data_IF_590606432020
#
_entry.id   IF_590606432020
#
_cell.length_a   1.000
_cell.length_b   1.000
_cell.length_c   1.000
_cell.angle_alpha   90.00
_cell.angle_beta   90.00
_cell.angle_gamma   90.00
#
_symmetry.space_group_name_H-M   'P 1'
#
loop_
_entity.id
_entity.type
_entity.pdbx_description
1 polymer ?
#
# COMPACT_ATOMS: atom_id res chain seq x y z
N UNK A 1 -10.05 34.37 -36.26
CA UNK A 1 -10.59 32.85 -36.02
C UNK A 1 -9.77 31.67 -35.88
N UNK A 2 -9.47 31.60 -34.51
CA UNK A 2 -8.62 30.45 -34.78
C UNK A 2 -9.33 29.75 -33.49
N UNK A 3 -9.54 28.43 -33.91
CA UNK A 3 -10.18 27.35 -33.76
C UNK A 3 -9.56 26.34 -32.39
N UNK A 4 -9.18 26.57 -31.35
CA UNK A 4 -8.47 25.92 -30.37
C UNK A 4 -9.41 24.23 -29.96
N UNK A 5 -8.46 23.97 -29.89
CA UNK A 5 -8.70 22.41 -29.58
C UNK A 5 -9.58 21.75 -28.86
N UNK A 6 -9.88 21.02 -28.66
CA UNK A 6 -10.93 20.55 -27.05
C UNK A 6 -10.38 20.64 -25.88
N UNK A 7 -9.07 19.65 -26.27
CA UNK A 7 -8.45 19.50 -25.07
C UNK A 7 -7.83 20.32 -24.05
N UNK A 8 -7.57 21.62 -24.50
CA UNK A 8 -7.51 23.12 -23.50
C UNK A 8 -8.23 23.35 -22.88
N UNK A 9 -9.67 22.96 -23.22
CA UNK A 9 -10.93 23.45 -22.39
C UNK A 9 -10.73 22.78 -21.17
N UNK A 10 -9.95 21.43 -21.03
CA UNK A 10 -10.87 21.05 -19.44
C UNK A 10 -9.79 21.40 -18.56
N UNK A 11 -8.74 21.64 -18.79
CA UNK A 11 -7.32 22.49 -17.95
C UNK A 11 -7.81 23.44 -17.15
N UNK A 12 -8.83 24.31 -17.96
CA UNK A 12 -8.91 25.80 -17.32
C UNK A 12 -10.18 25.99 -16.41
N UNK A 13 -11.30 24.86 -16.76
CA UNK A 13 -12.26 24.38 -16.29
C UNK A 13 -11.82 23.76 -14.67
N UNK A 14 -10.67 22.89 -14.40
CA UNK A 14 -10.04 22.48 -13.02
C UNK A 14 -9.92 23.69 -12.22
N UNK A 15 -9.26 24.88 -12.64
CA UNK A 15 -8.58 25.89 -12.14
C UNK A 15 -9.55 27.05 -11.43
N UNK A 16 -10.93 27.11 -11.83
CA UNK A 16 -12.48 27.67 -11.25
C UNK A 16 -12.91 27.13 -10.36
N UNK A 17 -12.82 25.75 -10.37
CA UNK A 17 -13.36 25.33 -9.06
C UNK A 17 -12.90 25.35 -7.85
N UNK A 18 -11.88 25.69 -7.46
CA UNK A 18 -11.13 25.43 -6.52
C UNK A 18 -10.83 27.53 -5.63
N UNK A 19 -11.21 27.88 -6.41
CA UNK A 19 -11.49 29.49 -6.00
C UNK A 19 -13.08 30.09 -5.55
N UNK A 20 -13.98 28.56 -5.57
CA UNK A 20 -15.27 29.17 -5.07
C UNK A 20 -15.71 28.81 -3.85
N UNK A 21 -14.95 28.09 -2.65
CA UNK A 21 -15.48 27.37 -1.50
C UNK A 21 -14.87 27.83 -0.48
N UNK A 22 -14.01 29.17 -0.61
CA UNK A 22 -13.88 30.14 0.54
C UNK A 22 -14.94 31.48 0.82
N UNK A 23 -16.14 31.81 0.49
CA UNK A 23 -16.86 32.47 0.63
C UNK A 23 -18.53 32.24 1.18
N UNK A 24 -18.71 32.19 1.72
CA UNK A 24 -20.08 31.66 2.63
C UNK A 24 -20.65 31.05 3.49
N UNK A 25 -20.18 31.63 4.93
CA UNK A 25 -20.99 31.46 6.27
C UNK A 25 -20.67 33.00 6.72
N UNK A 26 -22.97 33.23 6.43
CA UNK A 26 -23.67 33.98 6.63
C UNK A 26 -23.97 33.82 8.33
N UNK A 27 -23.90 34.74 9.33
CA UNK A 27 -24.18 34.93 10.60
C UNK A 27 -24.84 35.78 10.84
N UNK A 28 -26.51 35.20 10.62
CA UNK A 28 -27.61 35.87 11.02
C UNK A 28 -28.08 35.14 12.07
N UNK A 29 -28.43 36.30 13.07
CA UNK A 29 -29.42 36.31 14.21
C UNK A 29 -28.95 35.72 15.78
N UNK A 30 -27.87 36.86 16.66
CA UNK A 30 -29.01 36.57 18.41
C UNK A 30 -28.82 37.90 18.60
N UNK A 31 -30.09 38.74 18.93
CA UNK A 31 -30.90 39.29 19.09
C UNK A 31 -30.45 40.61 21.03
N UNK A 32 -30.57 41.63 20.64
CA UNK A 32 -30.90 42.82 21.59
C UNK A 32 -30.64 42.40 23.09
N UNK A 33 -29.68 43.17 23.68
CA UNK A 33 -29.87 43.52 24.80
C UNK A 33 -29.05 44.70 24.97
N UNK A 34 -29.99 45.47 25.34
CA UNK A 34 -29.56 47.55 25.36
C UNK A 34 -28.42 47.68 26.75
N UNK A 35 -27.60 48.62 26.84
CA UNK A 35 -27.44 49.63 27.52
C UNK A 35 -25.83 49.16 28.03
N UNK A 36 -25.15 49.95 28.09
CA UNK A 36 -24.27 50.59 28.96
C UNK A 36 -23.14 51.31 28.20
N UNK A 37 -23.05 53.14 27.64
CA UNK A 37 -21.98 53.29 27.47
C UNK A 37 -21.28 54.07 28.63
N UNK A 38 -20.22 54.02 28.43
CA UNK A 38 -19.24 54.74 29.40
C UNK A 38 -17.90 54.35 29.56
N UNK A 39 -17.37 55.49 28.93
CA UNK A 39 -15.90 55.80 29.11
C UNK A 39 -14.60 55.10 28.63
N UNK A 40 -13.42 54.86 28.05
CA UNK A 40 -12.23 55.02 27.91
C UNK A 40 -11.86 55.93 29.11
N UNK A 41 -11.40 55.49 30.17
CA UNK A 41 -9.89 56.13 30.27
C UNK A 41 -8.89 55.62 31.12
N UNK A 42 -7.82 55.19 31.28
CA UNK A 42 -7.08 55.38 32.62
C UNK A 42 -6.68 53.99 33.74
N UNK A 43 -5.91 53.54 33.73
CA UNK A 43 -5.39 52.69 34.62
C UNK A 43 -4.96 50.99 34.88
N UNK A 44 -3.91 50.14 34.99
CA UNK A 44 -3.89 49.12 35.16
C UNK A 44 -4.26 48.45 36.54
N UNK A 45 -4.99 47.48 36.31
CA UNK A 45 -5.68 46.73 36.61
C UNK A 45 -5.26 45.06 36.68
N UNK A 46 -4.15 44.56 37.33
CA UNK A 46 -4.07 43.28 37.75
C UNK A 46 -5.57 42.73 37.82
N UNK A 47 -5.74 41.61 36.98
CA UNK A 47 -6.46 40.05 37.11
C UNK A 47 -5.25 39.83 37.92
N UNK A 48 -6.09 39.76 39.42
CA UNK A 48 -6.00 38.56 40.36
C UNK A 48 -7.28 37.56 39.95
N UNK A 49 -6.84 36.94 38.66
CA UNK A 49 -8.04 35.60 38.21
C UNK A 49 -7.67 34.84 40.10
N UNK A 50 -8.54 35.07 40.74
CA UNK A 50 -8.92 33.65 41.79
C UNK A 50 -9.04 32.01 40.85
N UNK A 51 -7.84 31.36 40.89
CA UNK A 51 -7.25 30.49 40.38
C UNK A 51 -8.23 29.49 40.68
N UNK A 52 -9.21 29.20 40.30
CA UNK A 52 -10.08 27.89 40.29
C UNK A 52 -9.96 27.47 38.97
N UNK A 53 -8.76 26.27 39.22
CA UNK A 53 -8.27 25.45 38.52
C UNK A 53 -9.04 24.73 38.07
N UNK A 54 -9.40 25.31 36.78
CA UNK A 54 -10.41 24.31 36.08
C UNK A 54 -9.31 23.40 35.62
N UNK A 55 -9.55 21.38 35.99
CA UNK A 55 -9.13 20.58 35.68
C UNK A 55 -9.94 20.49 34.45
N UNK A 56 -9.62 20.94 33.32
CA UNK A 56 -10.50 20.28 31.78
C UNK A 56 -9.89 18.88 32.08
N UNK A 57 -10.38 17.75 32.00
CA UNK A 57 -10.22 16.35 32.22
C UNK A 57 -10.44 16.08 30.58
N UNK A 58 -9.71 16.39 29.60
CA UNK A 58 -9.61 15.68 27.98
C UNK A 58 -9.35 14.58 28.17
N UNK A 59 -10.23 13.70 27.76
CA UNK A 59 -9.94 12.58 27.93
C UNK A 59 -10.00 11.74 26.30
N UNK A 60 -8.77 11.72 25.59
CA UNK A 60 -8.81 11.05 24.36
C UNK A 60 -9.36 9.55 24.03
N UNK A 61 -10.19 9.51 23.64
CA UNK A 61 -10.03 8.08 23.51
C UNK A 61 -9.37 7.81 22.38
N UNK A 62 -8.25 6.43 22.47
CA UNK A 62 -7.22 6.00 21.82
C UNK A 62 -7.88 5.19 21.16
N UNK A 63 -7.24 4.76 19.48
CA UNK A 63 -7.58 3.53 19.03
C UNK A 63 -7.87 2.79 19.81
N UNK A 64 -8.96 1.38 19.10
CA UNK A 64 -8.71 0.36 19.96
C UNK A 64 -7.98 -0.48 19.41
N UNK A 65 -7.32 -1.64 20.12
CA UNK A 65 -6.20 -2.21 19.55
C UNK A 65 -6.77 -3.85 19.39
N UNK A 66 -6.84 -4.43 18.50
CA UNK A 66 -7.77 -5.78 18.37
C UNK A 66 -6.53 -6.90 18.39
N UNK A 67 -6.01 -7.33 19.01
CA UNK A 67 -5.00 -8.85 19.37
C UNK A 67 -6.06 -10.06 18.53
N UNK A 68 -5.32 -10.40 17.46
CA UNK A 68 -6.19 -11.87 16.81
C UNK A 68 -4.70 -12.90 17.08
N UNK A 69 -5.24 -14.29 17.45
CA UNK A 69 -4.69 -15.37 16.73
C UNK A 69 -5.21 -16.45 15.90
N UNK A 70 -4.48 -16.76 14.56
CA UNK A 70 -5.10 -17.99 14.19
C UNK A 70 -3.97 -18.44 13.23
N UNK A 71 -4.56 -19.49 12.49
CA UNK A 71 -3.34 -20.46 12.17
C UNK A 71 -3.12 -19.84 10.64
N UNK A 72 -1.67 -19.33 10.10
CA UNK A 72 -2.26 -18.53 9.44
C UNK A 72 -0.73 -18.66 8.19
N UNK A 73 -0.58 -18.60 7.06
CA UNK A 73 -0.03 -18.80 5.89
C UNK A 73 0.79 -17.40 5.06
N UNK A 74 1.94 -16.30 5.56
CA UNK A 74 2.28 -15.60 4.82
C UNK A 74 2.42 -15.58 2.96
N UNK A 75 1.60 -15.02 2.61
CA UNK A 75 1.86 -14.99 0.90
C UNK A 75 2.26 -13.68 0.63
N UNK A 76 2.67 -13.59 -0.74
CA UNK A 76 3.13 -12.28 -1.86
C UNK A 76 1.75 -11.85 -1.79
N UNK A 77 1.63 -10.47 -1.32
CA UNK A 77 0.00 -9.93 -1.55
C UNK A 77 -0.14 -9.75 -3.02
N UNK A 78 0.93 -9.10 -3.63
CA UNK A 78 0.99 -8.61 -5.33
C UNK A 78 0.29 -10.16 -5.70
N UNK A 79 1.32 -10.99 -5.99
CA UNK A 79 0.60 -12.70 -6.30
C UNK A 79 -0.82 -12.94 -6.08
N UNK A 80 -0.93 -12.72 -4.71
CA UNK A 80 -2.25 -13.11 -4.64
C UNK A 80 -3.37 -12.11 -5.20
N UNK A 81 -3.44 -11.18 -4.85
CA UNK A 81 -4.45 -10.07 -5.28
C UNK A 81 -4.50 -10.47 -7.15
N UNK A 82 -3.31 -10.04 -7.40
CA UNK A 82 -3.41 -10.57 -9.09
C UNK A 82 -4.16 -11.54 -9.70
N UNK A 83 -3.75 -12.68 -8.72
CA UNK A 83 -4.00 -14.16 -9.33
C UNK A 83 -5.62 -14.11 -8.57
N UNK A 84 -6.16 -13.65 -7.83
CA UNK A 84 -7.16 -13.71 -7.01
C UNK A 84 -8.46 -12.88 -8.36
N UNK A 85 -8.02 -11.72 -8.87
CA UNK A 85 -8.93 -10.68 -9.97
C UNK A 85 -8.48 -11.53 -10.24
N UNK A 86 -7.91 -12.30 -11.70
CA UNK A 86 -7.32 -13.03 -12.61
C UNK A 86 -8.77 -14.41 -12.58
N UNK A 87 -8.48 -14.93 -11.35
CA UNK A 87 -9.86 -15.97 -11.00
C UNK A 87 -11.25 -15.93 -10.83
N UNK A 88 -11.32 -14.54 -10.68
CA UNK A 88 -12.70 -13.95 -10.74
C UNK A 88 -13.44 -13.51 -11.84
N UNK A 89 -12.53 -12.89 -12.98
CA UNK A 89 -13.10 -12.33 -14.23
C UNK A 89 -13.13 -13.84 -15.07
N UNK A 90 -11.86 -15.06 -14.56
CA UNK A 90 -12.44 -16.27 -15.54
C UNK A 90 -13.11 -17.19 -14.54
N UNK A 91 -13.99 -17.00 -13.92
CA UNK A 91 -15.07 -17.52 -12.85
C UNK A 91 -16.01 -18.07 -13.83
N UNK A 92 -16.47 -17.27 -14.63
CA UNK A 92 -18.08 -17.89 -15.26
C UNK A 92 -17.50 -18.68 -16.54
N UNK A 93 -16.28 -18.33 -17.46
CA UNK A 93 -15.97 -19.35 -18.13
C UNK A 93 -15.31 -20.37 -17.84
N UNK A 94 -14.74 -20.33 -16.54
CA UNK A 94 -13.98 -22.13 -15.84
C UNK A 94 -15.52 -22.55 -15.65
N UNK A 95 -16.40 -22.16 -14.63
CA UNK A 95 -17.84 -22.95 -14.51
C UNK A 95 -18.33 -23.10 -15.68
N UNK A 96 -18.02 -22.45 -17.02
CA UNK A 96 -18.77 -23.08 -18.12
C UNK A 96 -18.47 -24.17 -18.88
N UNK A 97 -17.07 -24.25 -18.80
CA UNK A 97 -16.12 -24.98 -19.15
C UNK A 97 -16.37 -26.67 -18.15
N UNK A 98 -16.82 -26.73 -17.42
CA UNK A 98 -16.40 -27.67 -16.13
C UNK A 98 -17.99 -27.87 -16.28
N UNK A 99 -18.89 -27.33 -16.76
CA UNK A 99 -20.63 -27.31 -16.80
C UNK A 99 -20.43 -28.40 -18.05
N UNK A 100 -19.88 -27.81 -19.17
CA UNK A 100 -20.18 -28.58 -20.50
C UNK A 100 -19.31 -29.65 -20.38
N UNK A 101 -18.17 -29.65 -20.15
CA UNK A 101 -17.82 -31.32 -19.63
C UNK A 101 -18.46 -32.36 -19.23
N UNK A 102 -18.59 -32.01 -18.23
CA UNK A 102 -19.90 -32.77 -17.22
C UNK A 102 -21.12 -33.09 -18.01
N UNK A 103 -21.81 -32.12 -18.65
CA UNK A 103 -23.17 -32.05 -19.08
C UNK A 103 -23.02 -32.42 -20.16
N UNK A 104 -22.51 -32.44 -21.24
CA UNK A 104 -22.28 -32.48 -22.83
C UNK A 104 -22.60 -34.10 -23.36
N UNK A 105 -23.56 -34.09 -23.59
CA UNK A 105 -24.10 -35.52 -24.49
C UNK A 105 -24.62 -34.98 -25.67
N UNK A 106 -24.52 -36.19 -26.45
CA UNK A 106 -25.86 -35.77 -27.80
C UNK A 106 -24.42 -36.19 -28.93
N UNK A 107 -24.82 -36.21 -30.13
CA UNK A 107 -23.99 -36.20 -31.48
C UNK A 107 -23.50 -35.12 -31.66
N UNK A 108 -24.21 -33.80 -31.26
CA UNK A 108 -23.84 -32.44 -31.45
C UNK A 108 -22.76 -31.70 -30.42
N UNK A 109 -22.63 -32.74 -29.58
CA UNK A 109 -21.67 -32.26 -28.40
C UNK A 109 -20.16 -32.53 -29.12
N UNK A 110 -19.54 -31.22 -29.36
CA UNK A 110 -18.19 -31.00 -30.30
C UNK A 110 -17.37 -31.43 -28.59
N UNK A 111 -17.35 -31.32 -27.54
CA UNK A 111 -16.26 -31.49 -26.56
C UNK A 111 -16.80 -33.19 -26.07
N UNK A 112 -16.22 -34.26 -26.18
CA UNK A 112 -16.53 -35.15 -25.71
C UNK A 112 -15.85 -35.15 -24.55
N UNK A 113 -16.31 -36.38 -23.41
CA UNK A 113 -16.16 -35.88 -22.43
C UNK A 113 -14.28 -35.89 -21.43
N UNK A 114 -13.91 -34.85 -21.66
CA UNK A 114 -12.62 -34.93 -21.48
C UNK A 114 -12.28 -35.28 -19.57
N UNK A 115 -10.88 -36.09 -19.47
CA UNK A 115 -10.22 -36.43 -18.49
C UNK A 115 -10.21 -35.05 -17.95
N UNK A 116 -10.53 -35.14 -16.17
CA UNK A 116 -10.21 -34.07 -15.43
C UNK A 116 -9.01 -33.54 -15.82
N UNK A 117 -7.89 -34.18 -15.96
CA UNK A 117 -6.79 -33.63 -15.53
C UNK A 117 -6.18 -32.25 -16.77
N UNK A 118 -7.11 -33.10 -18.28
CA UNK A 118 -6.81 -32.15 -19.21
C UNK A 118 -7.51 -30.80 -18.90
N UNK A 119 -9.22 -30.80 -18.78
CA UNK A 119 -9.79 -29.72 -17.67
C UNK A 119 -8.98 -28.90 -17.17
N UNK A 120 -8.71 -29.35 -16.08
CA UNK A 120 -7.60 -28.78 -15.00
C UNK A 120 -6.32 -27.80 -16.36
N UNK A 121 -5.62 -28.29 -16.92
CA UNK A 121 -4.52 -28.03 -17.87
C UNK A 121 -5.39 -26.87 -18.79
N UNK A 122 -6.66 -26.83 -19.48
CA UNK A 122 -7.02 -26.15 -20.17
C UNK A 122 -7.38 -24.36 -18.78
N UNK A 123 -8.17 -25.08 -17.85
CA UNK A 123 -8.76 -23.70 -16.70
C UNK A 123 -7.12 -23.02 -16.69
N UNK A 124 -5.82 -23.92 -16.44
CA UNK A 124 -4.48 -23.43 -15.83
C UNK A 124 -4.07 -21.99 -17.33
N UNK A 125 -4.27 -22.87 -18.87
CA UNK A 125 -4.08 -22.69 -19.81
C UNK A 125 -4.55 -21.41 -19.85
N UNK A 126 -5.94 -20.89 -19.52
CA UNK A 126 -7.02 -19.79 -19.86
C UNK A 126 -6.63 -18.58 -19.04
N UNK A 127 -6.08 -18.86 -17.25
CA UNK A 127 -5.81 -18.37 -16.37
C UNK A 127 -3.81 -17.51 -16.35
N UNK A 128 -3.44 -18.19 -16.58
CA UNK A 128 -1.69 -17.80 -17.09
C UNK A 128 -1.66 -16.56 -17.84
N UNK A 129 -2.24 -16.30 -18.80
CA UNK A 129 -1.83 -14.56 -19.28
C UNK A 129 -2.68 -13.74 -18.60
N UNK A 130 -4.12 -13.94 -18.12
CA UNK A 130 -4.38 -12.76 -17.45
C UNK A 130 -3.34 -12.73 -15.90
N UNK A 131 -3.25 -14.07 -15.25
CA UNK A 131 -3.00 -14.14 -14.17
C UNK A 131 -1.45 -13.15 -14.11
N UNK A 132 -0.47 -13.34 -15.16
CA UNK A 132 0.94 -12.57 -15.71
C UNK A 132 0.16 -10.96 -15.95
N UNK A 133 -0.50 -10.86 -16.51
CA UNK A 133 -0.94 -9.25 -16.57
C UNK A 133 -1.28 -8.42 -15.75
N UNK A 134 -2.36 -9.24 -14.69
CA UNK A 134 -2.73 -8.88 -13.35
C UNK A 134 -1.33 -8.64 -12.19
N UNK A 135 -0.68 -9.63 -12.42
CA UNK A 135 0.40 -9.64 -11.28
C UNK A 135 1.35 -8.60 -11.51
N UNK A 136 1.90 -7.78 -12.72
CA UNK A 136 2.63 -7.14 -13.43
C UNK A 136 2.02 -5.81 -12.79
N UNK A 137 0.83 -5.81 -12.78
CA UNK A 137 -0.20 -4.33 -12.21
C UNK A 137 0.18 -4.50 -10.76
N UNK A 138 -0.28 -4.93 -10.12
CA UNK A 138 0.03 -5.49 -8.69
C UNK A 138 1.87 -5.38 -8.33
N UNK A 139 2.31 -6.24 -8.77
CA UNK A 139 3.96 -5.43 -8.53
C UNK A 139 3.99 -4.20 -8.91
N UNK A 140 3.77 -3.57 -9.82
CA UNK A 140 4.22 -1.97 -10.46
C UNK A 140 3.43 -1.41 -9.26
N UNK A 141 1.95 -1.45 -8.73
CA UNK A 141 1.50 -0.01 -7.84
C UNK A 141 1.97 -0.80 -6.66
N UNK A 142 2.41 -1.65 -6.47
CA UNK A 142 3.37 -2.48 -4.75
C UNK A 142 4.74 -1.26 -5.15
N UNK A 143 5.61 -1.09 -5.64
CA UNK A 143 6.71 -0.83 -5.80
C UNK A 143 6.71 0.39 -5.50
N UNK A 144 5.58 1.34 -6.06
CA UNK A 144 5.33 2.74 -5.60
C UNK A 144 5.00 2.97 -4.18
N UNK A 145 4.04 1.71 -3.19
CA UNK A 145 3.79 2.08 -2.25
C UNK A 145 5.07 1.77 -0.75
N UNK A 146 5.81 1.00 -1.71
CA UNK A 146 7.35 0.62 -1.12
C UNK A 146 8.43 1.57 -1.30
N UNK A 147 8.30 2.31 -2.13
CA UNK A 147 9.08 3.32 -2.55
C UNK A 147 10.30 3.07 -3.21
N UNK A 148 10.34 1.77 -3.63
CA UNK A 148 11.07 1.25 -4.72
C UNK A 148 11.13 1.21 -6.08
N UNK A 149 10.37 1.90 -6.55
CA UNK A 149 10.23 2.69 -7.56
C UNK A 149 11.20 3.31 -8.51
N UNK A 150 11.50 3.35 -9.78
CA UNK A 150 12.05 4.63 -10.00
C UNK A 150 12.00 5.44 -10.93
N UNK A 151 12.17 6.76 -10.84
CA UNK A 151 11.67 7.49 -11.72
C UNK A 151 11.25 7.61 -13.48
N UNK A 152 12.32 6.84 -14.54
CA UNK A 152 11.81 6.36 -15.72
C UNK A 152 10.75 5.44 -15.58
N UNK A 153 10.12 5.00 -14.24
CA UNK A 153 9.14 3.82 -14.41
C UNK A 153 7.60 4.55 -14.47
N UNK A 154 8.07 5.72 -14.60
CA UNK A 154 6.86 6.90 -14.76
C UNK A 154 6.69 7.55 -15.69
N UNK A 155 7.79 7.16 -16.43
CA UNK A 155 7.66 8.27 -17.25
C UNK A 155 7.71 7.09 -19.12
N UNK A 156 7.05 7.81 -19.69
CA UNK A 156 7.26 7.13 -21.29
C UNK A 156 8.93 7.76 -22.19
N UNK A 157 9.52 6.88 -23.00
CA UNK A 157 10.56 6.83 -23.31
C UNK A 157 11.14 7.99 -23.90
N UNK A 158 9.91 8.42 -24.49
CA UNK A 158 9.95 10.41 -25.15
C UNK A 158 10.60 10.96 -23.90
N UNK A 159 9.80 11.22 -22.61
CA UNK A 159 9.88 11.92 -21.69
C UNK A 159 10.99 11.56 -21.03
N UNK A 160 11.59 10.41 -20.88
CA UNK A 160 13.09 9.96 -20.79
C UNK A 160 14.10 10.73 -21.33
N UNK A 161 13.61 10.89 -22.90
CA UNK A 161 14.97 11.04 -23.55
C UNK A 161 14.57 12.64 -23.75
N UNK A 162 13.73 13.62 -23.48
CA UNK A 162 13.66 15.07 -22.98
C UNK A 162 14.30 15.37 -21.73
N UNK A 163 13.99 14.54 -20.99
CA UNK A 163 15.02 15.09 -19.44
C UNK A 163 16.10 14.94 -20.16
N UNK A 164 16.77 13.50 -20.27
CA UNK A 164 17.99 13.09 -20.66
C UNK A 164 18.56 14.85 -21.50
N UNK A 165 18.12 14.89 -22.54
CA UNK A 165 18.61 15.76 -23.50
C UNK A 165 18.92 16.89 -22.79
N UNK A 166 17.77 17.53 -22.41
CA UNK A 166 18.01 18.71 -21.55
C UNK A 166 19.02 18.85 -20.22
N UNK A 167 19.20 17.67 -19.57
CA UNK A 167 20.31 17.44 -18.08
C UNK A 167 21.69 17.68 -19.31
N UNK A 168 21.58 16.61 -20.38
CA UNK A 168 23.17 16.78 -20.87
C UNK A 168 23.66 18.00 -21.75
N UNK A 169 22.47 19.10 -22.02
CA UNK A 169 22.63 20.40 -22.41
C UNK A 169 23.18 21.22 -21.01
N UNK A 170 22.78 21.19 -19.76
CA UNK A 170 23.00 21.84 -19.05
C UNK A 170 24.29 21.68 -18.27
N UNK A 171 24.81 20.53 -18.07
CA UNK A 171 26.36 19.88 -17.85
C UNK A 171 27.51 20.16 -18.84
N UNK A 172 27.04 20.77 -20.23
CA UNK A 172 28.17 21.38 -21.05
C UNK A 172 27.90 23.11 -21.06
N UNK A 173 28.23 23.87 -20.14
CA UNK A 173 28.32 24.96 -20.09
C UNK A 173 29.89 25.43 -20.21
N UNK A 174 30.09 25.10 -21.41
CA UNK A 174 31.30 25.97 -21.84
C UNK A 174 32.61 24.71 -23.58
N UNK A 175 31.38 23.85 -23.74
CA UNK A 175 31.74 23.18 -24.44
C UNK A 175 31.30 23.85 -25.97
N UNK A 176 30.59 25.28 -26.53
CA UNK A 176 30.26 25.59 -27.06
C UNK A 176 31.02 25.99 -28.11
N UNK A 177 32.26 25.80 -27.76
CA UNK A 177 33.31 26.34 -28.28
C UNK A 177 34.56 24.94 -29.28
N UNK A 178 33.80 23.78 -28.02
CA UNK A 178 34.13 22.31 -29.13
C UNK A 178 32.93 21.93 -30.29
N UNK A 179 33.61 22.64 -31.20
CA UNK A 179 32.74 22.37 -32.61
C UNK A 179 32.09 20.69 -32.29
N UNK A 180 30.11 20.64 -32.45
CA UNK A 180 29.84 19.40 -32.95
C UNK A 180 30.79 18.95 -34.36
N UNK A 181 31.29 17.63 -33.95
CA UNK A 181 32.22 17.48 -35.02
C UNK A 181 31.84 17.39 -36.21
N UNK A 182 30.23 17.55 -36.33
CA UNK A 182 29.23 17.93 -38.04
C UNK A 182 29.61 19.38 -38.40
N UNK A 183 30.17 20.07 -37.56
CA UNK A 183 29.89 21.67 -37.14
C UNK A 183 28.98 22.59 -37.49
N UNK A 184 28.00 22.27 -37.29
CA UNK A 184 26.71 22.52 -37.27
C UNK A 184 26.39 23.35 -36.36
N UNK A 185 27.13 23.57 -35.39
CA UNK A 185 26.91 24.44 -34.47
C UNK A 185 25.33 24.25 -33.50
N UNK A 186 24.72 23.21 -33.57
CA UNK A 186 23.40 22.81 -32.83
C UNK A 186 24.18 22.00 -31.85
N UNK A 187 23.15 21.96 -30.76
CA UNK A 187 22.90 20.40 -29.70
C UNK A 187 22.46 19.65 -30.34
N UNK A 188 22.28 18.46 -30.55
CA UNK A 188 21.71 17.20 -31.49
C UNK A 188 21.17 17.00 -30.20
N UNK A 189 19.91 17.14 -30.27
CA UNK A 189 19.32 15.94 -29.48
C UNK A 189 19.23 14.48 -29.80
N UNK A 190 19.64 13.60 -28.96
CA UNK A 190 19.59 12.58 -29.29
C UNK A 190 18.05 11.93 -29.82
N UNK A 191 17.91 10.90 -30.95
CA UNK A 191 16.91 10.24 -30.81
C UNK A 191 16.72 9.21 -30.04
N UNK A 192 17.66 8.79 -29.37
CA UNK A 192 18.27 7.38 -28.50
C UNK A 192 19.02 7.65 -27.21
N UNK A 193 18.87 7.38 -26.70
CA UNK A 193 19.59 7.38 -24.85
C UNK A 193 19.97 5.61 -24.71
N UNK A 194 21.04 5.45 -24.79
CA UNK A 194 21.84 4.67 -24.43
C UNK A 194 21.81 3.63 -23.12
N UNK A 195 20.88 2.14 -23.11
CA UNK A 195 20.64 1.78 -21.51
C UNK A 195 21.47 1.55 -20.65
N UNK A 196 22.61 1.92 -20.79
CA UNK A 196 23.40 1.93 -19.89
C UNK A 196 23.74 3.08 -19.36
N UNK A 197 23.03 4.23 -19.85
CA UNK A 197 23.00 5.72 -19.02
C UNK A 197 21.48 5.95 -18.04
N UNK A 198 20.97 4.91 -18.08
CA UNK A 198 19.43 4.65 -17.31
C UNK A 198 19.91 4.43 -16.05
N UNK A 199 21.12 4.11 -15.47
CA UNK A 199 21.00 4.69 -14.11
C UNK A 199 21.69 5.34 -13.85
N UNK A 200 22.12 6.15 -14.67
CA UNK A 200 22.61 7.97 -14.27
C UNK A 200 21.53 8.97 -15.02
N UNK A 201 20.44 8.64 -15.18
CA UNK A 201 19.55 9.03 -15.76
C UNK A 201 18.51 8.87 -14.35
N UNK A 202 18.31 8.09 -14.17
CA UNK A 202 17.89 8.17 -12.69
C UNK A 202 18.37 8.64 -11.37
N UNK A 203 19.79 8.82 -11.60
CA UNK A 203 20.41 9.64 -9.87
C UNK A 203 20.37 11.25 -10.47
N UNK A 204 19.89 11.28 -11.49
CA UNK A 204 19.25 13.11 -12.40
C UNK A 204 18.13 13.05 -11.71
N UNK A 205 17.56 12.27 -12.63
CA UNK A 205 15.83 12.61 -12.17
C UNK A 205 15.79 12.43 -10.38
N UNK A 206 16.17 11.59 -9.78
CA UNK A 206 16.06 11.85 -8.16
C UNK A 206 17.35 13.07 -7.95
N UNK A 207 18.51 13.55 -8.42
CA UNK A 207 18.93 14.48 -7.65
C UNK A 207 18.29 15.96 -8.06
N UNK A 208 17.47 15.88 -9.13
CA UNK A 208 17.22 17.34 -9.65
C UNK A 208 15.55 17.86 -8.72
N UNK A 209 15.82 17.79 -7.45
CA UNK A 209 14.64 17.90 -6.48
C UNK A 209 14.32 19.49 -6.43
N UNK A 210 15.10 20.43 -6.71
CA UNK A 210 14.93 21.18 -6.72
C UNK A 210 14.18 22.59 -7.19
N UNK A 211 12.79 21.83 -8.11
CA UNK A 211 11.69 22.86 -8.13
C UNK A 211 11.66 22.94 -10.13
N UNK A 212 11.82 21.92 -10.55
CA UNK A 212 12.03 21.53 -12.54
C UNK A 212 10.73 20.85 -12.62
N UNK A 213 10.24 21.35 -13.74
CA UNK A 213 8.46 21.06 -14.02
C UNK A 213 8.31 19.16 -13.53
N UNK A 214 9.88 19.02 -14.20
CA UNK A 214 10.00 17.54 -14.43
C UNK A 214 9.42 16.37 -13.44
N UNK A 215 9.52 17.31 -11.83
CA UNK A 215 8.81 16.41 -10.81
C UNK A 215 7.82 16.17 -11.06
N UNK A 216 6.79 17.07 -11.51
CA UNK A 216 5.08 17.08 -11.49
C UNK A 216 4.82 16.24 -12.00
N UNK A 217 5.59 15.50 -13.19
CA UNK A 217 4.80 14.09 -14.24
C UNK A 217 5.26 13.05 -13.47
N UNK A 218 6.12 12.50 -12.90
CA UNK A 218 6.77 11.87 -12.56
C UNK A 218 5.63 11.47 -10.75
N UNK A 219 5.82 12.84 -10.28
CA UNK A 219 5.22 12.18 -8.83
C UNK A 219 3.59 11.85 -9.25
N UNK A 220 3.07 12.83 -9.97
CA UNK A 220 1.67 12.77 -10.53
C UNK A 220 1.01 10.93 -10.63
N UNK A 221 2.15 10.25 -11.51
CA UNK A 221 1.90 9.10 -11.29
C UNK A 221 1.91 8.08 -10.66
N UNK A 222 3.43 8.69 -9.71
CA UNK A 222 3.44 7.70 -8.31
C UNK A 222 2.73 7.52 -7.07
N UNK A 223 1.75 8.84 -7.26
CA UNK A 223 1.23 9.39 -6.44
C UNK A 223 -0.77 8.35 -6.80
N UNK A 224 -0.59 8.37 -8.29
CA UNK A 224 -1.87 7.58 -8.83
C UNK A 224 -1.80 5.97 -8.63
N UNK A 225 -0.57 5.89 -9.05
CA UNK A 225 -0.40 4.22 -8.42
C UNK A 225 -0.35 4.10 -6.89
N UNK A 226 0.02 4.58 -6.21
CA UNK A 226 -0.41 4.61 -4.68
C UNK A 226 -1.94 4.98 -4.13
N UNK A 227 -2.24 5.48 -4.82
CA UNK A 227 -3.95 5.96 -4.96
C UNK A 227 -4.47 4.47 -5.57
N UNK A 228 -3.82 3.59 -6.51
CA UNK A 228 -4.40 2.62 -7.22
C UNK A 228 -4.47 1.75 -6.56
N UNK A 229 -3.23 1.47 -5.64
CA UNK A 229 -2.62 0.29 -4.71
C UNK A 229 -4.13 0.55 -2.85
N UNK A 230 -3.88 1.76 -2.79
CA UNK A 230 -4.95 1.66 -1.89
C UNK A 230 -6.35 1.37 -2.27
N UNK A 231 -6.82 1.08 -3.47
CA UNK A 231 -7.94 1.00 -4.04
C UNK A 231 -7.99 -0.07 -3.78
N UNK A 232 -7.24 -0.94 -4.29
CA UNK A 232 -6.98 -2.39 -4.23
C UNK A 232 -6.87 -2.70 -3.02
N UNK A 233 -6.27 -2.54 -2.01
CA UNK A 233 -5.89 -2.94 -0.84
C UNK A 233 -6.26 -2.44 0.76
N UNK A 234 -6.89 -1.30 0.35
CA UNK A 234 -7.37 -0.32 1.45
C UNK A 234 -6.02 0.43 2.19
N UNK A 235 -6.40 1.90 2.45
CA UNK A 235 -5.90 2.78 3.16
C UNK A 235 -5.50 1.92 4.49
N UNK A 236 -3.88 2.48 4.73
CA UNK A 236 -3.88 2.20 6.39
C UNK A 236 -4.83 2.73 7.58
N UNK A 237 -4.39 2.18 8.48
CA UNK A 237 -5.96 2.41 9.26
C UNK A 237 -7.36 2.40 8.73
N UNK A 238 -7.87 2.56 7.54
CA UNK A 238 -8.77 1.85 7.13
C UNK A 238 -9.54 0.71 7.36
N UNK A 239 -10.86 0.56 7.81
CA UNK A 239 -11.47 -0.89 8.19
C UNK A 239 -11.79 -1.68 6.89
N UNK A 240 -11.94 -0.91 5.52
CA UNK A 240 -12.21 -1.74 4.73
C UNK A 240 -10.82 -2.14 3.73
N UNK A 241 -11.11 -2.80 2.54
CA UNK A 241 -9.77 -3.01 2.30
C UNK A 241 -9.56 -2.62 0.82
N UNK A 242 -10.84 -1.67 0.79
CA UNK A 242 -11.27 -1.29 -0.80
C UNK A 242 -11.60 -2.94 -1.58
N UNK A 243 -10.98 -2.99 -3.17
CA UNK A 243 -11.51 -3.68 -3.55
C UNK A 243 -10.96 -5.05 -3.27
N UNK A 244 -10.21 -5.07 -2.60
CA UNK A 244 -9.73 -6.65 -1.73
C UNK A 244 -11.02 -7.55 -1.07
N UNK A 245 -12.01 -6.54 0.09
CA UNK A 245 -12.98 -7.15 0.81
C UNK A 245 -13.56 -7.93 -0.36
N UNK A 246 -14.03 -7.58 -1.69
CA UNK A 246 -14.62 -8.68 -2.91
C UNK A 246 -13.65 -9.68 -2.89
N UNK A 247 -12.73 -9.66 -3.65
CA UNK A 247 -11.89 -10.98 -3.86
C UNK A 247 -11.56 -11.93 -2.40
N UNK A 248 -11.54 -11.42 -1.35
CA UNK A 248 -11.66 -11.74 0.11
C UNK A 248 -12.44 -12.65 0.38
N UNK A 249 -13.77 -12.45 -0.40
CA UNK A 249 -15.50 -13.29 -0.36
C UNK A 249 -15.11 -14.48 -0.93
N UNK A 250 -14.16 -14.50 -2.07
CA UNK A 250 -14.11 -15.55 -3.10
C UNK A 250 -13.31 -16.61 -2.52
N UNK A 251 -12.27 -15.86 -1.78
CA UNK A 251 -11.34 -17.13 -1.20
C UNK A 251 -12.22 -17.75 0.00
N UNK A 252 -13.13 -16.97 1.09
CA UNK A 252 -13.81 -17.49 1.78
C UNK A 252 -14.96 -18.64 1.29
N UNK A 253 -15.49 -18.20 0.11
CA UNK A 253 -16.11 -19.22 -0.38
C UNK A 253 -15.48 -20.60 -1.41
N UNK A 254 -14.81 -19.95 -1.34
CA UNK A 254 -14.15 -21.04 -2.83
C UNK A 254 -13.42 -22.13 -1.95
N UNK A 255 -12.37 -21.50 -0.89
CA UNK A 255 -11.47 -22.22 -0.11
C UNK A 255 -11.50 -22.44 0.77
N UNK A 256 -12.55 -21.42 1.49
CA UNK A 256 -12.99 -21.64 3.03
C UNK A 256 -11.83 -21.03 3.82
N UNK A 257 -11.27 -20.02 3.51
CA UNK A 257 -10.25 -19.25 3.83
C UNK A 257 -10.26 -17.68 4.13
N UNK A 258 -9.79 -17.06 5.26
CA UNK A 258 -9.27 -15.85 5.49
C UNK A 258 -8.41 -14.98 5.05
N UNK A 259 -8.53 -13.89 5.00
CA UNK A 259 -6.87 -13.22 4.36
C UNK A 259 -6.88 -11.91 5.25
N UNK A 260 -5.79 -11.25 6.25
CA UNK A 260 -5.22 -10.74 6.57
C UNK A 260 -4.23 -9.88 5.81
N UNK A 261 -4.73 -8.48 5.73
CA UNK A 261 -3.62 -7.39 5.35
C UNK A 261 -3.15 -6.52 5.75
N UNK A 262 -2.02 -6.35 5.82
CA UNK A 262 -1.88 -4.80 7.12
C UNK A 262 -0.46 -4.35 6.01
N UNK A 263 -0.62 -3.03 6.29
CA UNK A 263 0.68 -1.95 5.24
C UNK A 263 1.48 -2.18 7.43
N UNK A 264 2.60 -2.21 6.88
CA UNK A 264 3.50 -2.21 7.78
C UNK A 264 5.07 -1.30 7.71
N UNK A 265 5.40 -0.68 8.51
CA UNK A 265 6.41 0.18 8.54
C UNK A 265 7.34 -1.06 9.20
N UNK A 266 8.37 -1.87 8.32
CA UNK A 266 9.56 -2.43 8.69
C UNK A 266 10.88 -1.45 8.89
N UNK A 267 11.06 -1.73 10.60
CA UNK A 267 11.89 -0.94 11.02
C UNK A 267 13.39 -1.70 11.50
N UNK A 268 13.81 -1.44 10.34
CA UNK A 268 15.24 -1.41 10.25
C UNK A 268 15.61 -0.33 10.86
N UNK A 269 16.90 0.04 12.01
CA UNK A 269 17.42 0.81 12.28
C UNK A 269 18.73 1.75 11.01
N UNK A 270 17.63 2.67 10.59
CA UNK A 270 18.50 3.09 9.17
C UNK A 270 19.80 3.68 9.47
N UNK A 271 21.07 2.92 9.30
CA UNK A 271 22.49 3.44 9.47
C UNK A 271 22.37 4.67 9.20
N UNK A 272 21.18 5.20 8.03
CA UNK A 272 21.55 6.93 7.91
C UNK A 272 19.86 7.00 7.73
N UNK A 273 19.13 8.14 8.26
CA UNK A 273 18.00 8.32 8.02
C UNK A 273 17.86 8.64 6.40
N UNK A 274 17.31 7.58 5.78
CA UNK A 274 16.55 7.60 4.60
C UNK A 274 15.29 7.99 4.56
N UNK A 275 15.09 9.51 4.33
CA UNK A 275 13.41 9.80 3.84
C UNK A 275 12.36 8.85 3.52
N UNK A 276 12.87 7.65 2.93
CA UNK A 276 12.30 6.59 2.88
C UNK A 276 12.14 4.96 3.18
N UNK A 277 10.94 5.43 4.24
CA UNK A 277 10.10 4.87 4.73
C UNK A 277 9.67 3.82 4.27
N UNK A 278 10.54 2.28 4.30
CA UNK A 278 10.21 1.18 4.02
C UNK A 278 8.67 0.77 3.96
N UNK A 279 7.44 1.36 3.92
CA UNK A 279 6.33 0.84 3.81
C UNK A 279 6.28 -0.41 3.34
N UNK A 280 5.68 -1.90 3.63
CA UNK A 280 5.06 -2.66 2.92
C UNK A 280 4.09 -2.86 3.03
N UNK A 281 3.46 -4.02 2.17
CA UNK A 281 2.27 -4.43 2.28
C UNK A 281 2.30 -6.05 2.74
N UNK A 282 2.03 -6.70 3.94
CA UNK A 282 1.96 -8.59 4.06
C UNK A 282 0.60 -8.51 4.21
N UNK A 283 0.94 -9.74 3.83
CA UNK A 283 -0.71 -10.59 3.19
C UNK A 283 -0.64 -12.03 3.81
N UNK A 284 -1.66 -12.28 4.90
CA UNK A 284 -1.89 -14.00 5.27
C UNK A 284 -3.12 -14.17 5.10
N UNK A 285 -3.11 -15.99 4.29
CA UNK A 285 -3.93 -16.46 4.27
C UNK A 285 -4.10 -17.27 5.74
N UNK A 286 -5.38 -16.95 6.13
CA UNK A 286 -5.78 -18.16 7.50
C UNK A 286 -6.99 -19.08 7.42
N UNK A 287 -7.23 -19.13 9.20
CA UNK A 287 -8.42 -20.15 8.79
C UNK A 287 -8.99 -18.87 9.48
N UNK A 288 -10.52 -19.82 9.25
CA UNK A 288 -11.69 -18.43 9.94
C UNK A 288 -12.00 -18.83 11.57
N UNK A 289 -11.48 -19.56 11.59
CA UNK A 289 -11.35 -20.36 13.25
C UNK A 289 -10.18 -19.29 14.01
N UNK A 290 -10.67 -18.23 14.73
CA UNK A 290 -9.31 -17.33 15.59
C UNK A 290 -9.81 -16.99 16.55
N UNK A 291 -8.78 -16.72 17.78
CA UNK A 291 -9.27 -16.27 18.76
C UNK A 291 -9.10 -14.35 19.14
N UNK A 292 -9.50 -14.05 19.44
CA UNK A 292 -9.97 -12.24 19.25
C UNK A 292 -9.92 -11.33 20.59
N UNK A 293 -8.77 -10.77 20.85
CA UNK A 293 -9.64 -10.23 22.79
C UNK A 293 -9.09 -8.76 21.88
N UNK A 294 -10.20 -7.66 22.31
CA UNK A 294 -10.26 -6.45 21.90
C UNK A 294 -9.95 -5.42 22.94
N UNK A 295 -9.07 -5.04 23.05
CA UNK A 295 -8.63 -4.00 24.32
C UNK A 295 -8.97 -2.32 23.60
N UNK A 296 -9.81 -1.47 24.60
CA UNK A 296 -10.16 -0.18 24.39
C UNK A 296 -9.37 0.87 25.41
N UNK A 297 -8.43 0.76 24.58
CA UNK A 297 -6.93 1.95 24.87
C UNK A 297 -7.57 2.72 25.77
N UNK A 298 -7.27 3.62 26.82
CA UNK A 298 -7.77 4.79 27.67
C UNK A 298 -6.55 5.27 27.72
N UNK A 299 -5.98 6.03 27.04
CA UNK A 299 -4.99 7.03 27.62
C UNK A 299 -5.50 8.41 28.48
N UNK A 300 -5.70 8.29 29.83
CA UNK A 300 -6.24 9.48 30.94
C UNK A 300 -4.64 10.39 30.49
N UNK A 301 -5.10 11.66 29.87
CA UNK A 301 -4.00 13.02 29.65
C UNK A 301 -4.49 13.55 30.99
N UNK A 302 -3.87 13.53 32.24
CA UNK A 302 -4.15 14.78 32.87
C UNK A 302 -3.00 16.26 32.74
N UNK A 303 -4.23 17.34 31.68
CA UNK A 303 -3.50 18.15 31.65
C UNK A 303 -2.87 18.86 33.11
N UNK A 304 -1.31 18.69 33.04
CA UNK A 304 -0.89 19.56 33.78
C UNK A 304 -0.32 20.80 33.13
N UNK A 305 -0.27 22.09 33.89
CA UNK A 305 0.17 23.10 33.16
C UNK A 305 1.56 23.30 33.02
N UNK A 306 2.46 22.68 33.03
CA UNK A 306 3.81 21.78 32.82
C UNK A 306 3.55 21.06 32.02
N UNK A 307 4.48 20.82 31.18
CA UNK A 307 4.91 19.83 30.37
C UNK A 307 4.41 18.23 30.69
N UNK A 308 3.36 17.93 30.04
CA UNK A 308 2.54 16.17 30.99
C UNK A 308 4.21 15.56 30.92
N UNK A 309 3.99 15.30 32.19
CA UNK A 309 5.55 14.33 32.31
C UNK A 309 4.77 13.30 32.21
N UNK A 310 5.17 12.19 30.81
CA UNK A 310 4.80 10.83 31.16
C UNK A 310 5.74 10.17 32.36
N UNK A 311 4.90 9.73 33.54
CA UNK A 311 5.95 8.78 34.30
C UNK A 311 5.85 7.60 33.30
N UNK A 312 7.08 7.64 33.61
CA UNK A 312 7.80 6.09 33.20
C UNK A 312 7.12 4.69 34.02
N UNK A 313 6.03 4.79 32.74
CA UNK A 313 5.42 3.16 33.18
C UNK A 313 5.34 2.61 31.63
N UNK A 314 5.43 1.48 32.32
CA UNK A 314 5.20 0.01 31.35
C UNK A 314 3.69 -0.31 30.85
N UNK A 315 3.27 0.03 29.43
CA UNK A 315 2.17 -0.34 28.96
C UNK A 315 1.80 -1.49 28.55
N UNK A 316 1.45 -2.69 29.83
CA UNK A 316 1.06 -3.87 29.67
C UNK A 316 -0.56 -3.93 29.03
N UNK A 317 -1.01 -5.23 28.44
CA UNK A 317 -1.82 -5.60 28.13
C UNK A 317 -2.29 -7.20 28.36
N UNK A 318 -2.92 -6.97 29.41
CA UNK A 318 -3.05 -8.35 30.41
C UNK A 318 -4.48 -8.87 29.76
N UNK A 319 -4.49 -10.03 29.18
CA UNK A 319 -6.50 -10.48 29.36
C UNK A 319 -6.16 -11.92 28.76
N UNK A 320 -6.97 -12.97 29.33
CA UNK A 320 -7.35 -14.32 29.16
C UNK A 320 -7.15 -14.33 27.14
N UNK A 321 -6.31 -14.95 26.57
CA UNK A 321 -6.50 -15.34 25.26
C UNK A 321 -6.53 -16.92 25.09
N UNK A 322 -7.93 -17.45 24.55
CA UNK A 322 -7.74 -18.90 24.35
C UNK A 322 -6.85 -19.13 22.76
N UNK A 323 -5.94 -19.95 23.20
CA UNK A 323 -5.31 -20.15 21.67
C UNK A 323 -6.29 -21.02 20.82
N UNK A 324 -6.60 -20.57 19.24
CA UNK A 324 -7.10 -21.83 18.27
C UNK A 324 -6.96 -23.15 18.23
N UNK A 325 -8.01 -23.94 18.30
CA UNK A 325 -7.09 -25.38 18.26
C UNK A 325 -6.22 -25.47 17.01
N UNK A 326 -5.08 -26.62 17.11
CA UNK A 326 -4.41 -26.80 16.26
C UNK A 326 -5.75 -27.57 15.07
N UNK A 327 -5.13 -26.79 14.04
CA UNK A 327 -6.23 -27.24 12.30
C UNK A 327 -5.92 -29.18 12.10
N UNK A 328 -6.96 -29.03 11.71
CA UNK A 328 -7.58 -30.44 11.28
C UNK A 328 -6.50 -30.57 9.73
N UNK A 329 -6.47 -31.49 9.21
CA UNK A 329 -5.62 -32.09 8.07
C UNK A 329 -6.98 -31.60 6.91
N UNK A 330 -8.12 -31.43 7.36
CA UNK A 330 -8.83 -30.87 6.43
C UNK A 330 -8.75 -29.27 6.01
N UNK A 331 -8.19 -28.47 7.19
CA UNK A 331 -8.46 -27.08 6.79
C UNK A 331 -6.68 -27.11 6.44
N UNK A 332 -5.97 -28.16 6.84
CA UNK A 332 -4.75 -28.12 6.04
C UNK A 332 -4.57 -28.06 4.53
N UNK A 333 -5.68 -29.38 4.43
CA UNK A 333 -5.58 -29.30 2.90
C UNK A 333 -6.67 -27.82 2.01
N UNK A 334 -7.02 -27.08 2.78
CA UNK A 334 -7.47 -25.73 2.04
C UNK A 334 -6.43 -25.07 1.63
N UNK A 335 -4.98 -25.03 2.59
CA UNK A 335 -4.28 -23.67 2.28
C UNK A 335 -3.33 -24.48 0.96
N UNK A 336 -3.33 -25.82 0.95
CA UNK A 336 -2.38 -26.38 -0.59
C UNK A 336 -3.12 -26.13 -1.16
N UNK A 337 -4.55 -26.46 -1.40
CA UNK A 337 -5.27 -26.22 -2.33
C UNK A 337 -5.37 -24.36 -3.00
N UNK A 338 -5.71 -23.78 -1.90
CA UNK A 338 -5.82 -22.37 -2.98
C UNK A 338 -4.27 -22.33 -2.95
N UNK A 339 -2.95 -22.31 -2.50
CA UNK A 339 -1.70 -22.16 -2.79
C UNK A 339 -1.40 -22.62 -4.14
N UNK A 340 -1.78 -24.21 -4.72
CA UNK A 340 -2.04 -24.63 -5.79
C UNK A 340 -2.73 -24.14 -6.83
N UNK A 341 -3.86 -23.86 -6.65
CA UNK A 341 -5.31 -23.46 -7.41
C UNK A 341 -4.68 -21.47 -7.79
N UNK A 342 -4.47 -20.86 -7.38
CA UNK A 342 -4.21 -19.66 -7.28
C UNK A 342 -2.33 -19.74 -7.51
N UNK A 343 -1.43 -20.41 -7.55
CA UNK A 343 0.33 -20.50 -7.44
C UNK A 343 0.56 -19.53 -6.93
N UNK A 344 0.47 -19.80 -5.44
CA UNK A 344 0.85 -18.87 -4.26
C UNK A 344 2.28 -19.31 -3.92
N UNK A 345 2.84 -18.21 -3.82
CA UNK A 345 4.04 -18.54 -3.16
C UNK A 345 4.31 -18.25 -1.34
N UNK A 346 5.06 -18.98 -0.94
CA UNK A 346 4.60 -18.72 1.08
C UNK A 346 6.04 -18.72 1.04
N UNK A 347 6.10 -17.70 2.23
CA UNK A 347 6.94 -17.30 2.93
C UNK A 347 7.44 -18.05 3.87
N UNK A 348 8.31 -19.67 3.93
CA UNK A 348 8.57 -20.26 5.01
C UNK A 348 8.38 -19.71 6.24
N UNK A 349 8.14 -20.13 7.59
CA UNK A 349 8.95 -19.22 8.36
C UNK A 349 10.35 -20.09 8.75
N UNK A 350 11.12 -19.91 8.75
CA UNK A 350 12.48 -19.88 9.48
C UNK A 350 11.81 -20.87 10.66
N UNK A 351 12.58 -22.14 10.61
CA UNK A 351 12.75 -22.34 12.24
C UNK A 351 13.59 -21.44 13.13
N UNK A 352 12.64 -20.77 13.58
CA UNK A 352 13.22 -19.66 14.90
C UNK A 352 14.61 -20.36 15.66
N UNK A 353 15.98 -19.66 15.48
CA UNK A 353 17.02 -20.02 15.72
C UNK A 353 17.22 -20.62 16.97
N UNK A 354 15.88 -21.40 17.82
CA UNK A 354 16.38 -21.91 19.15
C UNK A 354 17.52 -22.63 19.31
N UNK A 355 18.30 -21.88 19.98
CA UNK A 355 20.01 -22.50 19.95
C UNK A 355 20.64 -22.21 19.13
N UNK A 356 20.74 -20.84 18.27
CA UNK A 356 22.41 -20.37 17.76
C UNK A 356 23.35 -20.08 19.05
N UNK A 357 23.96 -21.68 19.14
CA UNK A 357 25.25 -21.56 20.09
C UNK A 357 26.40 -20.43 19.18
N UNK A 358 26.41 -19.52 20.07
CA UNK A 358 27.48 -18.42 19.53
C UNK A 358 29.18 -19.29 19.65
N UNK A 359 29.37 -20.21 18.07
CA UNK A 359 30.66 -19.62 17.52
C UNK A 359 30.95 -18.50 17.32
N UNK A 360 31.96 -17.73 17.73
CA UNK A 360 32.04 -16.64 17.40
C UNK A 360 32.97 -17.00 16.06
N UNK A 361 32.66 -16.30 14.64
CA UNK A 361 33.35 -16.68 13.60
C UNK A 361 33.27 -15.17 12.89
N UNK A 362 34.37 -14.40 12.92
CA UNK A 362 34.82 -13.25 12.12
C UNK A 362 34.46 -13.60 10.45
N UNK A 363 32.74 -12.90 10.15
CA UNK A 363 33.28 -12.37 8.82
C UNK A 363 32.02 -11.88 7.92
N UNK A 364 32.44 -10.40 7.83
CA UNK A 364 31.61 -9.13 6.70
C UNK A 364 31.46 -9.51 5.58
N UNK A 365 30.23 -10.65 5.63
CA UNK A 365 29.19 -10.94 4.55
C UNK A 365 27.84 -10.54 5.12
N UNK A 366 27.12 -9.70 4.53
CA UNK A 366 25.67 -9.15 4.30
C UNK A 366 25.29 -10.12 3.51
N UNK A 367 23.99 -11.02 4.14
CA UNK A 367 23.12 -11.96 3.51
C UNK A 367 22.03 -11.56 2.61
N UNK A 368 22.35 -11.66 1.17
CA UNK A 368 21.49 -11.44 0.36
C UNK A 368 20.03 -12.54 0.60
N UNK A 369 19.13 -11.96 1.04
CA UNK A 369 18.27 -12.44 0.67
C UNK A 369 16.77 -12.35 -0.18
N UNK A 370 17.70 -13.47 -1.27
CA UNK A 370 16.22 -13.83 -2.45
C UNK A 370 15.45 -14.99 -1.37
N UNK A 371 14.30 -14.44 -1.77
CA UNK A 371 12.61 -15.25 -0.83
C UNK A 371 13.05 -17.03 -2.48
N UNK A 372 13.62 -17.73 -1.96
CA UNK A 372 13.52 -18.74 -2.94
C UNK A 372 12.29 -19.80 -2.09
N UNK A 373 10.91 -19.35 -2.65
CA UNK A 373 9.90 -19.53 -2.43
C UNK A 373 9.69 -20.91 -2.90
N UNK A 374 9.64 -21.73 -1.89
CA UNK A 374 9.09 -23.31 -1.78
C UNK A 374 7.82 -23.67 -2.41
N UNK A 375 7.99 -24.92 -3.12
CA UNK A 375 6.52 -25.30 -3.83
C UNK A 375 5.57 -25.67 -3.02
N UNK A 376 4.02 -25.53 -3.62
CA UNK A 376 2.65 -25.25 -2.71
C UNK A 376 2.42 -26.64 -2.04
N UNK A 377 3.33 -27.92 -2.06
CA UNK A 377 3.12 -29.12 -1.35
C UNK A 377 3.36 -29.04 -0.11
N UNK A 378 3.93 -28.63 0.95
CA UNK A 378 4.32 -28.45 1.85
C UNK A 378 4.32 -27.15 2.89
N UNK A 379 3.10 -26.38 2.34
CA UNK A 379 2.07 -25.11 2.85
C UNK A 379 1.65 -25.37 3.98
N UNK A 380 2.45 -24.77 5.06
CA UNK A 380 2.21 -25.24 6.55
C UNK A 380 1.73 -24.40 7.21
N UNK A 381 0.41 -23.96 7.66
CA UNK A 381 0.24 -22.52 8.32
C UNK A 381 0.60 -22.79 9.59
N UNK A 382 1.08 -21.67 10.48
CA UNK A 382 1.33 -21.62 12.03
C UNK A 382 0.86 -20.58 12.41
N UNK A 383 0.97 -20.73 13.81
CA UNK A 383 0.05 -19.76 15.10
C UNK A 383 0.56 -18.09 14.46
N UNK A 384 -0.63 -17.59 13.72
CA UNK A 384 0.33 -15.89 13.66
C UNK A 384 -0.43 -15.25 14.70
N UNK A 385 0.06 -14.25 15.54
CA UNK A 385 -0.77 -12.89 16.10
C UNK A 385 -0.49 -12.00 15.29
N UNK A 386 -1.61 -11.54 15.40
CA UNK A 386 -1.90 -10.18 14.72
C UNK A 386 -2.32 -9.62 15.41
N UNK A 387 -1.81 -8.07 15.44
CA UNK A 387 -2.47 -6.67 16.32
C UNK A 387 -2.79 -5.81 15.01
N UNK A 388 -3.89 -5.05 15.33
CA UNK A 388 -4.33 -3.99 14.39
C UNK A 388 -5.23 -2.98 15.63
N UNK A 389 -4.21 -2.02 15.01
CA UNK A 389 -5.33 -0.78 16.06
C UNK A 389 -6.15 0.29 15.02
N UNK A 390 -7.08 0.21 15.78
CA UNK A 390 -8.34 0.98 14.80
C UNK A 390 -8.51 2.11 14.96
N UNK A 391 -7.98 3.50 14.90
CA UNK A 391 -7.62 4.49 14.99
C UNK A 391 -9.01 5.50 14.07
N UNK A 392 -9.98 4.89 14.06
CA UNK A 392 -11.19 5.22 13.57
C UNK A 392 -11.56 5.89 15.01
N UNK A 393 -11.36 7.24 14.64
CA UNK A 393 -11.74 8.30 15.30
C UNK A 393 -12.91 9.19 14.35
N UNK A 394 -13.66 8.69 14.71
CA UNK A 394 -14.72 9.35 14.44
C UNK A 394 -14.52 10.92 14.34
N UNK A 395 -14.89 11.37 12.89
CA UNK A 395 -14.36 12.74 12.84
C UNK A 395 -15.46 13.80 13.22
N UNK A 396 -15.52 14.05 14.32
CA UNK A 396 -15.93 14.94 15.69
C UNK A 396 -16.09 16.28 15.19
#
# INVERSE_FOLDING_TARGET
MVILSQSSRKALARQTSYRKASQGVHCSQLSSVEGASVLLDQYPFLFRFDRALYVIKLTRTMANTTIEFAWALQVDIATLGGHLEAYEKLQSTIATLRLCNRFGQGNKATIAKLPVELVQNVENFLLEAERLKLKKQWVRDLTCWEQQCRPTEHMSREEILECYNEWRGSITPGSWEDECVCECGDVHALDEFPESELDTINEILEGYYDGSWHRDQWCDEHEARIESWFRRTGEPTQKSRGTFDRLSSILSKHFGLETWITHVHEHGEPVFPSPNNLHSTKAYLRLPAKSSVRYDQRQDYTRCHMEPFRVKTEFGLAGALSLPPEPEPRSLARFAHACKVLRLSYVPSEPSPSTIAFENSDSDKLPDVTLTGKTSVDARPQMTMFVRSNDETEDW
#
